data_IF_610446581517
#
_entry.id   IF_610446581517
#
_cell.length_a   1.000
_cell.length_b   1.000
_cell.length_c   1.000
_cell.angle_alpha   90.00
_cell.angle_beta   90.00
_cell.angle_gamma   90.00
#
_symmetry.space_group_name_H-M   'P 1'
#
loop_
_entity.id
_entity.type
_entity.pdbx_description
1 polymer ?
#
# COMPACT_ATOMS: atom_id res chain seq x y z
N UNK A 1 20.90 -18.29 37.64
CA UNK A 1 20.79 -17.02 36.41
C UNK A 1 21.99 -16.16 36.83
N UNK A 2 22.91 -16.19 35.57
CA UNK A 2 24.87 -15.85 35.47
C UNK A 2 24.64 -13.98 36.15
N UNK A 3 25.95 -13.38 36.56
CA UNK A 3 26.06 -12.28 37.02
C UNK A 3 25.81 -11.62 34.95
N UNK A 4 26.21 -12.09 34.21
CA UNK A 4 26.08 -11.59 32.87
C UNK A 4 24.73 -11.15 32.78
N UNK A 5 23.72 -12.16 33.00
CA UNK A 5 22.29 -11.89 32.66
C UNK A 5 21.22 -11.52 34.02
N UNK A 6 22.05 -10.86 34.79
CA UNK A 6 21.58 -10.03 35.54
C UNK A 6 21.96 -8.59 35.37
N UNK A 7 23.01 -8.23 35.33
CA UNK A 7 23.66 -7.00 34.75
C UNK A 7 23.03 -6.78 33.51
N UNK A 8 22.28 -7.24 32.50
CA UNK A 8 22.04 -7.33 31.47
C UNK A 8 19.76 -6.63 31.64
N UNK A 9 19.44 -7.61 32.69
CA UNK A 9 18.13 -6.99 32.89
C UNK A 9 18.36 -5.73 33.66
N UNK A 10 19.35 -5.32 34.31
CA UNK A 10 19.59 -4.16 34.85
C UNK A 10 19.48 -3.28 33.95
N UNK A 11 20.44 -3.31 33.06
CA UNK A 11 20.82 -2.37 31.82
C UNK A 11 19.33 -2.31 30.85
N UNK A 12 18.44 -3.41 30.66
CA UNK A 12 17.31 -3.64 30.56
C UNK A 12 16.37 -2.23 30.96
N UNK A 13 16.32 -2.78 32.63
CA UNK A 13 15.04 -1.51 33.01
C UNK A 13 15.74 -0.42 33.06
N UNK A 14 16.83 0.43 32.26
CA UNK A 14 17.10 1.60 32.00
C UNK A 14 16.64 2.11 30.77
N UNK A 15 16.22 0.98 30.13
CA UNK A 15 15.66 1.91 28.58
C UNK A 15 14.23 1.12 28.39
N UNK A 16 13.98 0.29 29.65
CA UNK A 16 12.71 0.16 29.40
C UNK A 16 12.01 -0.37 30.84
N UNK A 17 10.96 -0.54 30.88
CA UNK A 17 9.73 -1.53 32.20
C UNK A 17 10.20 -2.87 31.74
N UNK A 18 10.73 -3.02 33.15
CA UNK A 18 10.96 -5.09 33.05
C UNK A 18 9.32 -5.44 32.86
N UNK A 19 9.34 -6.83 32.23
CA UNK A 19 8.37 -7.43 32.16
C UNK A 19 7.88 -8.48 33.76
N UNK A 20 6.56 -9.39 34.25
CA UNK A 20 6.71 -9.60 35.03
C UNK A 20 6.95 -10.85 35.26
N UNK A 21 7.49 -11.51 34.20
CA UNK A 21 8.60 -12.29 34.31
C UNK A 21 10.21 -12.25 34.42
N UNK A 22 10.41 -10.74 33.96
CA UNK A 22 11.75 -10.71 34.17
C UNK A 22 12.20 -9.99 35.65
N UNK A 23 11.31 -9.17 35.91
CA UNK A 23 11.12 -8.81 37.66
C UNK A 23 11.14 -10.33 38.16
N UNK A 24 10.37 -11.51 38.28
CA UNK A 24 10.64 -12.52 38.81
C UNK A 24 11.71 -13.31 39.21
N UNK A 25 12.16 -13.11 37.57
CA UNK A 25 14.20 -13.50 37.88
C UNK A 25 15.27 -12.85 38.54
N UNK A 26 14.55 -11.73 38.65
CA UNK A 26 15.32 -10.56 39.30
C UNK A 26 15.00 -11.06 40.69
N UNK A 27 13.94 -10.85 41.10
CA UNK A 27 13.39 -11.79 42.86
C UNK A 27 14.29 -12.89 43.01
N UNK A 28 14.26 -13.84 41.97
CA UNK A 28 14.53 -15.14 42.54
C UNK A 28 15.92 -15.20 42.85
N UNK A 29 16.82 -14.25 41.87
CA UNK A 29 18.04 -13.81 42.03
C UNK A 29 18.26 -13.55 43.08
N UNK A 30 17.90 -12.02 43.58
CA UNK A 30 18.11 -11.51 44.63
C UNK A 30 18.38 -12.03 45.96
N UNK A 31 17.15 -13.13 46.09
CA UNK A 31 16.82 -14.46 47.14
C UNK A 31 18.17 -15.21 47.46
N UNK A 32 18.25 -15.45 45.81
CA UNK A 32 19.80 -16.78 45.87
C UNK A 32 20.84 -15.94 46.50
N UNK A 33 21.32 -15.16 46.31
CA UNK A 33 22.49 -13.97 46.72
C UNK A 33 22.16 -12.94 47.65
N UNK A 34 22.39 -13.83 48.82
CA UNK A 34 21.90 -12.49 50.05
C UNK A 34 23.10 -11.23 50.46
N UNK A 35 24.09 -11.38 50.18
CA UNK A 35 25.24 -10.35 49.63
C UNK A 35 24.86 -9.21 48.82
N UNK A 36 24.41 -9.52 48.00
CA UNK A 36 23.70 -8.75 46.74
C UNK A 36 22.32 -7.61 47.34
N UNK A 37 21.26 -8.78 47.71
CA UNK A 37 20.38 -8.35 48.64
C UNK A 37 20.78 -7.40 50.10
N UNK A 38 22.14 -7.55 50.66
CA UNK A 38 22.46 -6.51 51.12
C UNK A 38 23.11 -5.25 50.92
N UNK A 39 23.52 -5.20 49.42
CA UNK A 39 24.39 -3.60 49.11
C UNK A 39 22.90 -3.18 48.50
N UNK A 40 21.58 -3.60 48.33
CA UNK A 40 20.41 -3.24 47.53
C UNK A 40 20.17 -2.46 48.96
N UNK A 41 19.90 -3.28 50.26
CA UNK A 41 19.12 -2.35 51.23
C UNK A 41 20.17 -1.57 51.97
N UNK A 42 21.43 -1.41 51.94
CA UNK A 42 22.27 -0.74 52.38
C UNK A 42 21.94 0.86 51.39
N UNK A 43 22.03 0.67 50.08
CA UNK A 43 21.57 1.72 49.34
C UNK A 43 20.38 2.04 49.48
N UNK A 44 19.29 1.66 50.19
CA UNK A 44 17.73 2.34 50.14
C UNK A 44 18.08 2.78 51.36
N UNK A 45 18.65 2.39 52.61
CA UNK A 45 19.36 3.36 53.87
C UNK A 45 19.81 4.59 53.30
N UNK A 46 20.80 4.57 52.33
CA UNK A 46 21.19 5.95 52.26
C UNK A 46 20.18 6.90 51.60
N UNK A 47 19.41 6.32 50.69
CA UNK A 47 17.90 7.04 50.24
C UNK A 47 17.25 7.78 50.77
N UNK A 48 16.99 6.84 51.97
CA UNK A 48 16.16 6.94 53.05
C UNK A 48 16.55 8.61 54.13
N UNK A 49 18.18 8.10 54.36
CA UNK A 49 18.95 9.19 54.85
C UNK A 49 18.96 10.77 53.99
N UNK A 50 18.53 10.84 52.79
CA UNK A 50 18.63 11.96 52.32
C UNK A 50 18.05 13.34 52.38
N UNK A 51 18.14 14.64 52.65
CA UNK A 51 17.62 15.03 53.11
C UNK A 51 16.01 15.85 52.39
N UNK A 52 14.98 16.08 53.20
CA UNK A 52 13.56 15.93 52.00
C UNK A 52 14.13 17.17 51.22
N UNK A 53 13.25 17.44 49.79
CA UNK A 53 13.26 18.26 48.76
C UNK A 53 12.47 19.22 49.10
N UNK A 54 12.42 20.21 48.71
CA UNK A 54 11.18 21.06 48.48
C UNK A 54 10.24 20.85 47.37
N UNK A 55 8.96 19.84 47.71
CA UNK A 55 8.14 19.64 46.78
C UNK A 55 7.33 20.46 46.36
N UNK A 56 7.10 21.20 44.75
CA UNK A 56 5.92 22.20 44.30
C UNK A 56 4.67 21.50 44.75
N UNK A 57 4.30 23.17 45.84
CA UNK A 57 2.70 22.98 45.80
C UNK A 57 1.77 22.25 44.82
N UNK A 58 2.14 22.00 43.66
CA UNK A 58 0.98 21.20 42.63
C UNK A 58 1.89 20.22 42.34
N UNK A 59 2.56 19.38 42.93
CA UNK A 59 2.95 18.06 42.33
C UNK A 59 2.00 16.64 42.44
N UNK A 60 1.07 17.28 43.79
CA UNK A 60 0.09 15.85 43.32
C UNK A 60 -0.57 16.33 42.28
N UNK A 61 -1.27 17.34 42.05
CA UNK A 61 -1.90 17.49 40.90
C UNK A 61 -1.38 17.08 39.21
N UNK A 62 0.19 17.02 39.23
CA UNK A 62 0.93 16.89 37.87
C UNK A 62 0.78 15.27 37.67
N UNK A 63 1.49 14.43 39.30
CA UNK A 63 1.26 13.53 39.03
C UNK A 63 0.02 12.57 38.75
N UNK A 64 -0.98 13.16 39.43
CA UNK A 64 -2.50 12.55 39.12
C UNK A 64 -2.71 12.84 37.36
N UNK A 65 -2.21 14.05 36.87
CA UNK A 65 -2.68 13.93 35.43
C UNK A 65 -1.71 13.88 34.84
N UNK A 66 -0.48 13.06 34.80
CA UNK A 66 0.33 12.23 34.21
C UNK A 66 -0.46 11.04 34.36
N UNK A 67 -0.55 10.53 35.39
CA UNK A 67 -1.26 8.71 35.41
C UNK A 67 -2.36 8.54 34.04
N UNK A 68 -3.96 10.24 34.77
CA UNK A 68 -4.96 9.72 33.96
C UNK A 68 -4.37 9.83 32.15
N UNK A 69 -3.25 10.74 31.98
CA UNK A 69 -2.79 10.72 30.55
C UNK A 69 -1.85 9.46 30.09
N UNK A 70 -1.53 8.73 31.09
CA UNK A 70 -0.85 7.36 30.36
C UNK A 70 -1.94 6.64 30.33
N UNK A 71 -3.00 6.25 31.40
CA UNK A 71 -4.10 5.58 31.30
C UNK A 71 -4.80 5.91 29.87
N UNK A 72 -4.99 7.35 29.27
CA UNK A 72 -5.80 7.54 28.33
C UNK A 72 -5.29 6.98 27.13
N UNK A 73 -6.31 6.41 26.49
CA UNK A 73 -6.14 6.00 25.31
C UNK A 73 -5.70 7.30 24.29
N UNK A 74 -4.05 7.01 24.10
CA UNK A 74 -3.64 8.27 23.67
C UNK A 74 -4.38 8.81 22.09
N UNK A 75 -4.74 9.95 22.61
CA UNK A 75 -4.95 10.75 21.11
C UNK A 75 -4.79 10.03 19.53
N UNK A 76 -5.59 9.54 19.15
CA UNK A 76 -5.25 9.14 17.46
C UNK A 76 -4.50 9.87 17.14
N UNK A 77 -3.55 9.83 16.95
CA UNK A 77 -2.70 10.71 16.58
C UNK A 77 -2.62 10.96 14.40
N UNK A 78 -3.02 9.43 14.03
CA UNK A 78 -3.93 9.87 12.89
C UNK A 78 -5.17 10.55 12.69
N UNK A 79 -6.20 10.61 13.64
CA UNK A 79 -7.52 11.00 13.34
C UNK A 79 -7.47 12.82 13.25
N UNK A 80 -6.41 13.10 13.77
CA UNK A 80 -6.47 14.71 14.54
C UNK A 80 -6.11 15.32 12.87
N UNK A 81 -5.07 14.71 12.08
CA UNK A 81 -4.45 14.87 11.28
C UNK A 81 -5.23 14.91 9.48
N UNK A 82 -5.84 13.43 9.50
CA UNK A 82 -6.62 13.76 8.61
C UNK A 82 -7.64 14.69 8.66
N UNK A 83 -7.98 15.42 9.84
CA UNK A 83 -9.44 16.18 9.94
C UNK A 83 -8.87 17.57 9.36
N UNK A 84 -7.74 17.67 10.29
CA UNK A 84 -6.83 18.52 9.50
C UNK A 84 -6.75 18.82 8.16
N UNK A 85 -6.27 17.72 6.67
CA UNK A 85 -6.40 17.78 5.76
C UNK A 85 -7.80 18.21 5.13
N UNK A 86 -8.72 18.00 5.75
CA UNK A 86 -10.23 17.90 5.17
C UNK A 86 -10.42 19.21 5.38
N UNK A 87 -10.16 20.00 6.41
CA UNK A 87 -10.55 21.29 6.53
C UNK A 87 -10.52 22.47 5.18
N UNK A 88 -11.57 23.04 5.10
CA UNK A 88 -12.01 24.07 3.84
C UNK A 88 -10.39 25.11 3.73
N UNK A 89 -9.46 25.32 4.41
CA UNK A 89 -8.25 25.78 3.85
C UNK A 89 -7.43 25.01 2.75
N UNK A 90 -7.94 23.60 2.52
CA UNK A 90 -6.39 23.01 1.77
C UNK A 90 -7.30 22.22 0.43
N UNK A 91 -8.78 22.64 0.04
CA UNK A 91 -9.55 22.46 -0.93
C UNK A 91 -9.15 22.85 -2.13
N UNK A 92 -7.96 23.93 -2.64
CA UNK A 92 -7.07 23.92 -3.62
C UNK A 92 -6.51 22.64 -4.15
N UNK A 93 -5.52 22.25 -2.97
CA UNK A 93 -5.09 20.69 -3.33
C UNK A 93 -5.30 19.90 -3.76
N UNK A 94 -6.96 19.71 -3.20
CA UNK A 94 -8.10 19.00 -3.20
C UNK A 94 -8.32 19.10 -4.50
N UNK A 95 -8.92 19.62 -5.10
CA UNK A 95 -9.09 20.01 -6.14
C UNK A 95 -8.26 19.22 -7.38
N UNK A 96 -6.39 19.99 -7.11
CA UNK A 96 -5.68 19.59 -7.77
C UNK A 96 -5.28 17.96 -8.00
N UNK A 97 -5.75 17.54 -6.85
CA UNK A 97 -5.51 16.19 -6.63
C UNK A 97 -6.47 15.44 -7.61
N UNK A 98 -7.86 15.46 -7.65
CA UNK A 98 -9.32 15.30 -8.00
C UNK A 98 -8.85 14.82 -9.60
N UNK A 99 -8.15 16.48 -9.90
CA UNK A 99 -8.19 16.43 -11.39
C UNK A 99 -7.20 15.89 -11.70
N UNK A 100 -5.86 15.13 -11.14
CA UNK A 100 -4.97 15.07 -11.66
C UNK A 100 -5.07 12.91 -11.76
N UNK A 101 -5.88 12.66 -10.63
CA UNK A 101 -6.54 11.25 -10.68
C UNK A 101 -7.57 11.13 -12.10
N UNK A 102 -8.51 12.46 -12.09
CA UNK A 102 -9.49 12.28 -13.62
C UNK A 102 -8.79 12.10 -14.56
N UNK A 103 -7.37 13.17 -14.70
CA UNK A 103 -6.74 12.98 -16.07
C UNK A 103 -6.57 11.67 -16.15
N UNK A 104 -5.86 10.33 -15.06
CA UNK A 104 -4.73 9.34 -15.16
C UNK A 104 -6.30 8.08 -15.61
N UNK A 105 -7.22 8.58 -15.21
CA UNK A 105 -8.13 7.84 -15.41
C UNK A 105 -8.74 7.86 -17.08
N UNK A 106 -9.29 8.90 -17.57
CA UNK A 106 -9.12 9.66 -18.66
C UNK A 106 -8.63 8.69 -19.22
N UNK A 107 -6.75 9.16 -19.33
CA UNK A 107 -5.93 8.88 -20.09
C UNK A 107 -5.83 7.32 -20.39
N UNK A 108 -6.11 6.64 -19.14
CA UNK A 108 -5.82 4.78 -19.24
C UNK A 108 -7.34 4.65 -19.86
N UNK A 109 -8.15 4.97 -19.94
CA UNK A 109 -9.46 4.70 -20.66
C UNK A 109 -9.30 5.14 -21.99
N UNK A 110 -8.69 6.27 -22.25
CA UNK A 110 -8.27 6.00 -23.66
C UNK A 110 -7.64 5.28 -24.49
N UNK A 111 -6.41 5.42 -23.74
CA UNK A 111 -5.21 4.33 -23.94
C UNK A 111 -5.80 2.74 -24.24
N UNK A 112 -6.93 2.43 -23.77
CA UNK A 112 -7.37 0.83 -23.78
C UNK A 112 -8.65 1.09 -25.16
N UNK A 113 -9.46 1.99 -24.87
CA UNK A 113 -10.28 2.23 -26.47
C UNK A 113 -9.10 1.90 -27.83
N UNK A 114 -8.00 2.42 -27.86
CA UNK A 114 -7.19 2.53 -28.80
C UNK A 114 -6.65 1.19 -29.11
N UNK A 115 -6.31 0.70 -28.20
CA UNK A 115 -5.68 -0.41 -28.06
C UNK A 115 -6.73 -2.08 -28.30
N UNK A 116 -8.34 -1.56 -28.10
CA UNK A 116 -9.32 -2.32 -28.60
C UNK A 116 -9.86 -2.82 -30.24
N UNK A 117 -9.86 -1.30 -30.49
CA UNK A 117 -9.76 -1.22 -32.23
C UNK A 117 -8.74 -1.66 -32.91
N UNK A 118 -7.26 -2.17 -32.61
CA UNK A 118 -6.25 -2.39 -33.02
C UNK A 118 -6.05 -3.80 -32.75
N UNK A 119 -6.94 -4.45 -31.74
CA UNK A 119 -7.26 -6.25 -31.69
C UNK A 119 -8.51 -6.16 -32.41
N UNK A 120 -9.20 -5.86 -32.71
CA UNK A 120 -10.26 -6.16 -34.06
C UNK A 120 -9.73 -6.13 -35.25
N UNK A 121 -8.44 -5.21 -35.57
CA UNK A 121 -7.95 -5.07 -37.05
C UNK A 121 -7.45 -6.88 -36.81
N UNK A 122 -6.57 -7.13 -35.67
CA UNK A 122 -5.83 -8.17 -35.59
C UNK A 122 -6.53 -9.50 -36.20
N UNK A 123 -8.02 -9.58 -35.27
CA UNK A 123 -8.88 -10.83 -35.10
C UNK A 123 -9.75 -10.66 -37.50
N UNK A 124 -9.52 -9.29 -37.88
CA UNK A 124 -9.90 -9.85 -39.01
C UNK A 124 -8.91 -9.79 -40.30
N UNK A 125 -7.16 -9.50 -39.83
CA UNK A 125 -6.34 -10.12 -40.46
C UNK A 125 -6.37 -11.78 -40.21
N UNK A 126 -6.40 -12.03 -39.61
CA UNK A 126 -6.66 -13.71 -39.13
C UNK A 126 -7.39 -14.54 -39.85
N UNK A 127 -8.97 -13.86 -39.92
CA UNK A 127 -10.09 -14.62 -40.39
C UNK A 127 -9.98 -14.53 -42.12
N UNK A 128 -9.06 -13.83 -42.30
CA UNK A 128 -8.52 -13.53 -44.22
C UNK A 128 -7.70 -14.03 -44.50
N UNK A 129 -6.84 -14.42 -43.46
CA UNK A 129 -5.57 -15.51 -43.67
C UNK A 129 -6.22 -16.94 -43.59
N UNK A 130 -6.67 -17.17 -42.79
CA UNK A 130 -7.80 -18.46 -42.71
C UNK A 130 -8.35 -19.18 -43.66
N UNK A 131 -9.17 -18.42 -44.06
CA UNK A 131 -10.01 -18.37 -45.59
C UNK A 131 -9.16 -18.71 -46.65
N UNK A 132 -7.87 -17.93 -47.28
CA UNK A 132 -7.52 -18.37 -48.24
C UNK A 132 -6.58 -19.30 -47.71
N UNK A 133 -6.32 -20.20 -46.98
CA UNK A 133 -5.75 -21.24 -46.83
C UNK A 133 -6.27 -22.51 -46.86
N UNK A 134 -7.77 -22.49 -46.55
CA UNK A 134 -8.40 -23.85 -46.58
C UNK A 134 -9.41 -23.93 -48.13
N UNK A 135 -9.28 -22.99 -48.85
CA UNK A 135 -10.16 -23.14 -50.38
C UNK A 135 -9.53 -22.60 -51.81
N UNK A 136 -8.49 -23.05 -51.77
CA UNK A 136 -7.90 -22.76 -53.62
C UNK A 136 -8.79 -23.04 -54.55
N UNK A 137 -9.75 -23.74 -54.22
CA UNK A 137 -10.57 -24.56 -55.29
C UNK A 137 -11.79 -23.47 -55.61
N UNK A 138 -12.37 -22.42 -54.67
CA UNK A 138 -13.39 -21.53 -53.93
C UNK A 138 -12.89 -20.32 -55.33
N UNK A 139 -11.62 -20.01 -55.17
CA UNK A 139 -11.35 -18.53 -55.80
C UNK A 139 -11.47 -19.04 -57.31
N UNK A 140 -10.64 -20.00 -57.76
CA UNK A 140 -10.63 -20.55 -59.20
C UNK A 140 -12.45 -20.07 -59.87
N UNK A 141 -13.25 -20.25 -59.32
CA UNK A 141 -14.81 -20.20 -59.78
C UNK A 141 -15.34 -18.79 -59.31
N UNK A 142 -14.48 -18.00 -58.61
CA UNK A 142 -14.52 -16.27 -59.13
C UNK A 142 -13.85 -15.89 -59.81
N UNK A 143 -12.56 -16.50 -60.15
CA UNK A 143 -11.73 -16.28 -61.35
C UNK A 143 -12.61 -16.34 -62.46
N UNK A 144 -13.23 -17.53 -62.88
CA UNK A 144 -13.91 -18.14 -63.67
C UNK A 144 -14.89 -17.17 -64.30
N UNK A 145 -15.95 -16.80 -63.24
CA UNK A 145 -17.06 -15.73 -63.59
C UNK A 145 -16.31 -14.63 -63.73
N UNK A 146 -15.11 -13.88 -63.75
CA UNK A 146 -14.30 -12.44 -63.74
C UNK A 146 -13.92 -12.74 -65.11
N UNK A 147 -13.25 -13.83 -65.97
CA UNK A 147 -12.72 -14.12 -66.86
C UNK A 147 -14.42 -14.23 -67.99
N UNK A 148 -15.31 -15.13 -67.99
CA UNK A 148 -16.34 -15.03 -68.61
C UNK A 148 -17.38 -13.57 -68.58
N UNK A 149 -16.95 -13.00 -67.61
CA UNK A 149 -17.15 -11.26 -67.94
C UNK A 149 -16.37 -10.51 -68.86
N UNK A 150 -14.91 -10.51 -68.71
CA UNK A 150 -14.05 -10.37 -69.87
C UNK A 150 -13.68 -10.54 -71.39
N UNK A 151 -14.46 -11.50 -71.00
CA UNK A 151 -14.30 -12.45 -72.55
C UNK A 151 -15.31 -12.40 -73.51
N UNK A 152 -16.17 -11.46 -73.33
CA UNK A 152 -16.97 -10.99 -74.57
C UNK A 152 -17.00 -9.76 -74.44
N UNK A 153 -16.41 -8.81 -75.04
CA UNK A 153 -17.32 -7.22 -75.89
C UNK A 153 -17.70 -7.61 -76.89
N UNK A 154 -19.41 -7.71 -76.12
CA UNK A 154 -20.24 -7.74 -77.62
C UNK A 154 -20.18 -6.80 -78.65
N UNK A 155 -19.80 -7.44 -79.99
CA UNK A 155 -19.39 -7.12 -81.30
C UNK A 155 -20.27 -5.96 -81.54
N UNK A 156 -20.00 -4.56 -81.46
CA UNK A 156 -20.86 -3.70 -81.77
C UNK A 156 -20.83 -4.00 -83.62
N UNK A 157 -20.22 -4.70 -83.98
CA UNK A 157 -21.00 -4.79 -85.73
C UNK A 157 -21.63 -5.53 -85.99
N UNK A 158 -22.18 -6.34 -85.10
CA UNK A 158 -23.64 -7.00 -85.23
C UNK A 158 -24.48 -6.36 -84.59
N UNK A 159 -24.36 -5.66 -83.57
CA UNK A 159 -25.61 -4.26 -83.47
C UNK A 159 -25.65 -3.78 -84.56
N UNK A 160 -24.89 -3.17 -85.43
CA UNK A 160 -24.98 -2.22 -86.50
C UNK A 160 -25.76 -2.94 -87.25
N UNK A 161 -25.82 -3.72 -87.73
CA UNK A 161 -26.38 -4.41 -88.68
C UNK A 161 -27.86 -5.07 -88.37
N UNK A 162 -28.22 -5.07 -87.58
CA UNK A 162 -29.52 -5.29 -86.91
C UNK A 162 -30.01 -4.20 -87.07
N UNK A 163 -29.97 -3.08 -87.52
CA UNK A 163 -30.76 -1.90 -87.93
C UNK A 163 -30.75 -1.48 -89.44
#
# INVERSE_FOLDING_TARGET
>A
MKQSEFENLLQTARERDLTDAELAKLERWLAANPDEQAEWEALDRLLVALPDAPVASNFTARVLDEVRRAEAPGPALGQAWWRKLLAPQFRPIQIAAAAALAMVVIGVGYQSYLNRNRAEMAASLHAVATIAEMAPGLLSDFEAIEAIDQADPIDEELWAALK
#
